data_IF_279412614856
#
_entry.id   IF_279412614856
#
_cell.length_a   1.000
_cell.length_b   1.000
_cell.length_c   1.000
_cell.angle_alpha   90.00
_cell.angle_beta   90.00
_cell.angle_gamma   90.00
#
_symmetry.space_group_name_H-M   'P 1'
#
loop_
_entity.id
_entity.type
_entity.pdbx_description
1 polymer ?
#
# COMPACT_ATOMS: atom_id res chain seq x y z
N UNK A 1 -1.48 -22.47 10.31
CA UNK A 1 -0.05 -22.33 11.28
C UNK A 1 1.63 -21.81 10.60
N UNK A 2 1.55 -21.80 9.62
CA UNK A 2 2.48 -21.74 8.84
C UNK A 2 3.02 -20.45 8.50
N UNK A 3 1.66 -19.40 8.53
CA UNK A 3 1.57 -18.01 8.72
C UNK A 3 2.46 -17.55 10.04
N UNK A 4 1.75 -17.79 11.05
CA UNK A 4 2.47 -17.27 12.08
C UNK A 4 4.04 -17.92 12.25
N UNK A 5 4.44 -18.78 12.10
CA UNK A 5 5.69 -19.40 11.97
C UNK A 5 6.78 -18.20 11.38
N UNK A 6 5.89 -18.52 9.90
CA UNK A 6 6.85 -17.32 9.29
C UNK A 6 7.27 -16.48 9.80
N UNK A 7 6.01 -15.80 10.38
CA UNK A 7 5.91 -13.79 11.10
C UNK A 7 7.25 -13.91 11.76
N UNK A 8 7.29 -14.92 12.52
CA UNK A 8 8.22 -15.32 13.86
C UNK A 8 9.57 -15.34 13.34
N UNK A 9 9.69 -16.00 12.61
CA UNK A 9 10.84 -16.07 11.66
C UNK A 9 11.51 -14.83 11.17
N UNK A 10 10.80 -13.93 10.84
CA UNK A 10 11.20 -12.73 9.82
C UNK A 10 11.38 -12.06 11.11
N UNK A 11 10.94 -11.76 12.41
CA UNK A 11 11.17 -10.81 13.07
C UNK A 11 12.63 -11.53 13.60
N UNK A 12 12.77 -12.99 14.39
CA UNK A 12 14.49 -13.64 14.56
C UNK A 12 15.37 -13.30 14.00
N UNK A 13 15.01 -13.41 11.89
CA UNK A 13 15.75 -13.23 11.30
C UNK A 13 16.37 -11.66 11.28
N UNK A 14 15.65 -10.60 11.24
CA UNK A 14 15.75 -9.24 11.23
C UNK A 14 16.58 -9.45 13.04
N UNK A 15 16.16 -9.30 14.13
CA UNK A 15 17.21 -9.11 14.97
C UNK A 15 18.47 -9.96 15.30
N UNK A 16 18.50 -10.92 14.59
CA UNK A 16 20.16 -11.43 13.92
C UNK A 16 20.77 -11.32 13.16
N UNK A 17 20.28 -10.51 12.29
CA UNK A 17 20.63 -10.27 10.64
C UNK A 17 21.36 -11.32 9.83
N UNK A 18 20.49 -12.25 10.42
CA UNK A 18 20.68 -13.82 10.27
C UNK A 18 19.21 -14.29 8.66
N UNK A 19 19.86 -14.90 7.62
CA UNK A 19 19.00 -15.37 6.57
C UNK A 19 18.00 -14.49 6.02
N UNK A 20 18.11 -12.80 6.12
CA UNK A 20 17.28 -11.86 5.80
C UNK A 20 16.23 -12.26 4.25
N UNK A 21 17.29 -12.70 3.64
CA UNK A 21 16.53 -12.61 1.62
C UNK A 21 15.56 -14.42 1.92
N UNK A 22 17.10 -15.04 2.53
CA UNK A 22 16.02 -16.57 2.67
C UNK A 22 14.32 -17.10 3.43
N UNK A 23 14.59 -16.24 4.94
CA UNK A 23 13.65 -16.03 5.50
C UNK A 23 12.15 -15.10 4.60
N UNK A 24 12.38 -13.90 4.17
CA UNK A 24 11.64 -13.45 3.43
C UNK A 24 10.89 -13.99 2.21
N UNK A 25 11.93 -14.70 1.20
CA UNK A 25 11.27 -15.80 0.08
C UNK A 25 10.63 -16.46 0.78
N UNK A 26 10.64 -17.32 1.70
CA UNK A 26 9.88 -18.35 2.43
C UNK A 26 8.33 -17.70 2.99
N UNK A 27 8.71 -16.80 3.28
CA UNK A 27 7.38 -15.92 3.95
C UNK A 27 6.35 -15.26 2.90
N UNK A 28 6.96 -14.63 1.80
CA UNK A 28 6.84 -14.39 0.78
C UNK A 28 5.55 -15.41 -0.21
N UNK A 29 6.47 -17.33 -0.12
CA UNK A 29 5.71 -17.86 -0.64
C UNK A 29 4.30 -18.73 0.27
N UNK A 30 4.51 -18.27 1.64
CA UNK A 30 3.27 -18.91 2.15
C UNK A 30 2.29 -17.74 1.88
N UNK A 31 2.95 -16.61 2.18
CA UNK A 31 1.53 -15.22 1.15
C UNK A 31 1.21 -15.53 0.02
N UNK A 32 2.00 -16.06 -0.83
CA UNK A 32 1.35 -16.37 -2.03
C UNK A 32 0.44 -17.66 -2.27
N UNK A 33 0.90 -18.47 -1.23
CA UNK A 33 -0.41 -20.00 -1.09
C UNK A 33 -1.60 -19.20 -0.59
N UNK A 34 -1.25 -18.63 0.52
CA UNK A 34 -2.50 -18.02 1.11
C UNK A 34 -3.75 -17.34 0.21
N UNK A 35 -3.25 -16.22 -0.52
CA UNK A 35 -3.43 -15.64 -1.68
C UNK A 35 -4.33 -16.49 -2.51
N UNK A 36 -3.49 -17.37 -3.13
CA UNK A 36 -4.10 -18.22 -4.49
C UNK A 36 -5.00 -18.99 -3.93
N UNK A 37 -4.62 -19.70 -2.25
CA UNK A 37 -5.60 -20.68 -1.86
C UNK A 37 -6.65 -20.31 -1.10
N UNK A 38 -7.63 -19.00 -0.81
CA UNK A 38 -8.40 -18.29 0.12
C UNK A 38 -9.58 -19.10 0.55
N UNK A 39 -9.77 -18.92 2.10
CA UNK A 39 -11.46 -19.62 2.37
C UNK A 39 -12.12 -18.58 1.67
N UNK A 40 -12.99 -19.46 0.89
CA UNK A 40 -13.99 -19.04 -0.44
C UNK A 40 -15.23 -18.40 0.25
N UNK A 41 -15.32 -18.71 1.44
CA UNK A 41 -16.91 -18.52 2.07
C UNK A 41 -16.47 -16.93 2.90
N UNK A 42 -15.39 -16.89 3.24
CA UNK A 42 -15.04 -15.72 4.24
C UNK A 42 -14.34 -14.56 3.42
N UNK A 43 -14.10 -14.95 2.19
CA UNK A 43 -13.55 -14.01 1.49
C UNK A 43 -14.39 -13.29 0.69
N UNK A 44 -14.48 -11.35 1.14
CA UNK A 44 -15.49 -10.94 0.33
C UNK A 44 -15.57 -10.41 -0.94
N UNK A 45 -14.63 -10.36 -1.74
CA UNK A 45 -14.36 -10.17 -3.02
C UNK A 45 -14.15 -11.34 -3.61
N UNK A 46 -13.74 -12.68 -3.03
CA UNK A 46 -13.43 -14.15 -3.98
C UNK A 46 -14.80 -14.05 -5.47
N UNK A 47 -16.15 -14.40 -4.74
CA UNK A 47 -16.92 -14.41 -5.09
C UNK A 47 -17.41 -13.49 -6.89
N UNK A 48 -17.32 -12.04 -6.00
CA UNK A 48 -17.23 -11.13 -7.20
C UNK A 48 -16.37 -10.93 -8.53
N UNK A 49 -15.02 -11.19 -8.21
CA UNK A 49 -13.75 -11.82 -9.03
C UNK A 49 -13.65 -13.17 -9.59
N UNK A 50 -14.99 -13.70 -9.43
CA UNK A 50 -14.94 -15.16 -10.05
C UNK A 50 -15.98 -14.81 -10.77
N UNK A 51 -17.12 -14.47 -10.59
CA UNK A 51 -18.51 -13.92 -11.26
C UNK A 51 -17.95 -12.88 -12.36
N UNK A 52 -17.22 -11.74 -12.37
CA UNK A 52 -16.64 -10.75 -13.30
C UNK A 52 -15.57 -11.66 -14.15
N UNK A 53 -14.68 -12.50 -13.98
CA UNK A 53 -13.80 -13.82 -14.51
C UNK A 53 -14.73 -14.45 -15.46
N UNK A 54 -16.46 -15.60 -14.70
CA UNK A 54 -16.73 -16.15 -15.71
C UNK A 54 -17.74 -15.93 -16.63
N UNK A 55 -18.21 -14.56 -16.12
CA UNK A 55 -19.31 -13.82 -17.23
C UNK A 55 -18.49 -12.83 -18.19
N UNK A 56 -17.06 -12.33 -18.29
CA UNK A 56 -16.08 -11.68 -18.68
C UNK A 56 -16.69 -10.33 -18.75
N UNK A 57 -17.02 -9.57 -17.13
CA UNK A 57 -17.25 -8.65 -17.06
C UNK A 57 -16.46 -6.85 -17.07
N UNK A 58 -16.69 -5.88 -17.92
CA UNK A 58 -15.73 -4.56 -17.62
C UNK A 58 -15.82 -3.91 -16.70
N UNK A 59 -16.15 -4.33 -14.95
CA UNK A 59 -16.39 -3.82 -14.24
C UNK A 59 -15.24 -3.78 -13.37
N UNK A 60 -14.13 -4.09 -13.98
CA UNK A 60 -13.12 -3.58 -12.95
C UNK A 60 -12.09 -2.95 -13.93
N UNK A 61 -10.89 -2.70 -13.15
CA UNK A 61 -9.46 -1.87 -14.12
C UNK A 61 -9.26 -2.52 -15.18
N UNK A 62 -8.80 -1.98 -16.19
CA UNK A 62 -8.23 -2.48 -17.35
C UNK A 62 -7.20 -3.46 -17.60
N UNK A 63 -6.43 -2.98 -16.67
CA UNK A 63 -5.33 -3.97 -16.61
C UNK A 63 -5.93 -5.48 -15.88
N UNK A 64 -6.18 -5.60 -14.66
CA UNK A 64 -7.13 -7.09 -14.01
C UNK A 64 -8.20 -7.41 -15.35
N UNK A 65 -8.90 -6.51 -15.87
CA UNK A 65 -9.68 -7.09 -16.87
C UNK A 65 -9.41 -7.77 -18.10
N UNK A 66 -8.51 -7.28 -18.45
CA UNK A 66 -7.27 -8.03 -19.80
C UNK A 66 -6.84 -8.98 -19.31
N UNK A 67 -6.18 -9.20 -18.29
CA UNK A 67 -5.55 -10.57 -18.08
C UNK A 67 -6.60 -11.44 -17.34
N UNK A 68 -7.54 -11.44 -16.85
CA UNK A 68 -8.99 -11.79 -16.58
C UNK A 68 -9.17 -12.87 -18.47
N UNK A 69 -9.88 -11.89 -18.91
CA UNK A 69 -10.11 -12.28 -20.40
C UNK A 69 -9.25 -12.81 -20.95
N UNK A 70 -8.09 -13.15 -20.65
CA UNK A 70 -6.61 -13.60 -21.45
C UNK A 70 -6.61 -14.80 -20.97
N UNK A 71 -6.77 -15.56 -19.83
CA UNK A 71 -6.52 -16.37 -19.15
C UNK A 71 -7.98 -17.31 -19.23
N UNK A 72 -9.33 -16.48 -19.43
CA UNK A 72 -10.87 -17.22 -19.80
C UNK A 72 -10.63 -17.51 -21.39
N UNK A 73 -9.76 -16.79 -22.43
CA UNK A 73 -9.67 -17.24 -23.57
C UNK A 73 -8.75 -18.56 -23.91
N UNK A 74 -7.65 -18.34 -22.72
CA UNK A 74 -6.85 -19.58 -23.06
C UNK A 74 -7.60 -20.43 -22.38
N UNK A 75 -8.67 -21.04 -21.64
CA UNK A 75 -9.36 -21.98 -21.15
C UNK A 75 -9.09 -22.59 -20.08
N UNK A 76 -8.41 -21.31 -19.57
CA UNK A 76 -8.14 -21.76 -17.70
C UNK A 76 -9.33 -21.57 -16.82
N UNK A 77 -9.32 -22.14 -15.61
CA UNK A 77 -10.46 -21.85 -14.69
C UNK A 77 -10.01 -20.67 -14.11
N UNK A 78 -11.16 -19.44 -13.24
CA UNK A 78 -11.15 -18.71 -12.32
C UNK A 78 -9.88 -19.05 -11.26
N UNK A 79 -10.11 -20.21 -10.51
CA UNK A 79 -8.83 -20.95 -9.64
C UNK A 79 -7.18 -21.00 -9.74
N UNK A 80 -7.51 -21.48 -11.20
CA UNK A 80 -5.97 -20.93 -12.26
C UNK A 80 -5.21 -20.00 -12.20
N UNK A 81 -6.55 -18.96 -13.03
CA UNK A 81 -5.91 -17.28 -13.09
C UNK A 81 -5.73 -16.83 -12.05
N UNK A 82 -6.28 -17.11 -10.58
CA UNK A 82 -5.62 -16.38 -9.75
C UNK A 82 -4.67 -16.91 -8.73
N UNK A 83 -4.38 -18.19 -9.11
CA UNK A 83 -2.76 -19.01 -8.53
C UNK A 83 -1.59 -18.36 -9.21
N UNK A 84 -1.72 -17.98 -10.77
CA UNK A 84 -1.17 -17.31 -11.50
C UNK A 84 -0.24 -16.23 -11.33
N UNK A 85 -1.95 -14.95 -11.11
CA UNK A 85 -1.61 -13.31 -10.46
C UNK A 85 -1.06 -13.62 -9.10
N UNK A 86 -1.39 -14.16 -8.16
CA UNK A 86 -1.15 -14.39 -6.83
C UNK A 86 0.49 -14.32 -6.72
N UNK A 87 1.06 -15.81 -7.28
CA UNK A 87 2.49 -16.02 -7.57
C UNK A 87 3.52 -14.86 -8.33
N UNK A 88 2.88 -14.34 -9.61
CA UNK A 88 3.13 -13.44 -10.09
C UNK A 88 3.58 -12.24 -9.23
N UNK A 89 2.70 -11.81 -8.91
CA UNK A 89 2.47 -11.07 -7.63
C UNK A 89 3.52 -10.62 -6.46
N UNK A 90 3.64 -11.90 -5.53
CA UNK A 90 4.44 -11.82 -4.39
C UNK A 90 5.91 -12.12 -5.19
N UNK A 91 6.51 -12.51 -6.02
CA UNK A 91 7.48 -12.43 -6.78
C UNK A 91 8.02 -11.04 -6.81
N UNK A 92 7.13 -10.33 -7.97
CA UNK A 92 7.30 -9.13 -8.26
C UNK A 92 7.29 -8.02 -6.90
N UNK A 93 6.28 -8.25 -6.15
CA UNK A 93 6.58 -7.65 -4.50
C UNK A 93 8.14 -8.08 -3.96
N UNK A 94 8.33 -9.55 -3.95
CA UNK A 94 9.64 -9.68 -3.33
C UNK A 94 11.01 -9.40 -4.19
N UNK A 95 10.98 -8.95 -5.58
CA UNK A 95 12.05 -8.53 -6.17
C UNK A 95 11.99 -6.97 -5.89
N UNK A 96 10.93 -6.35 -5.78
CA UNK A 96 11.12 -4.63 -5.45
C UNK A 96 11.52 -4.75 -4.27
N UNK A 97 11.09 -5.47 -2.86
CA UNK A 97 12.22 -5.53 -1.93
C UNK A 97 13.06 -5.78 -1.52
N UNK A 98 13.35 -6.57 -2.50
CA UNK A 98 14.93 -6.92 -2.24
C UNK A 98 15.96 -5.90 -2.88
N UNK A 99 15.48 -5.25 -3.65
CA UNK A 99 15.93 -4.16 -5.03
C UNK A 99 16.26 -2.67 -3.86
N UNK A 100 15.05 -2.33 -2.52
CA UNK A 100 15.10 -1.25 -2.04
C UNK A 100 15.30 -1.71 -0.69
N UNK A 101 15.25 -2.56 -0.42
CA UNK A 101 15.50 -2.99 1.45
C UNK A 101 17.03 -3.24 2.01
N UNK A 102 17.50 -2.68 2.97
CA UNK A 102 18.52 -3.74 3.18
C UNK A 102 18.51 -4.46 4.12
N UNK A 103 17.28 -4.65 5.09
CA UNK A 103 16.57 -5.74 5.60
C UNK A 103 15.84 -6.05 5.18
N UNK A 104 15.59 -7.10 4.56
CA UNK A 104 13.82 -7.04 3.69
C UNK A 104 13.39 -8.21 4.82
N UNK A 105 13.80 -8.84 5.70
CA UNK A 105 12.55 -9.39 6.34
C UNK A 105 12.25 -8.34 7.49
N UNK A 106 12.58 -7.08 8.31
CA UNK A 106 11.39 -5.90 8.35
C UNK A 106 10.29 -5.59 7.52
N UNK A 107 10.40 -5.54 6.21
CA UNK A 107 9.55 -5.28 5.59
C UNK A 107 8.47 -6.01 5.29
N UNK A 108 9.09 -7.14 4.91
CA UNK A 108 7.72 -8.63 5.14
C UNK A 108 7.62 -8.80 6.25
N UNK A 109 8.17 -8.50 7.39
CA UNK A 109 7.33 -8.83 8.78
C UNK A 109 6.43 -7.79 8.88
N UNK A 110 6.63 -6.70 8.44
CA UNK A 110 5.29 -5.58 8.85
C UNK A 110 4.13 -5.85 7.83
N UNK A 111 4.34 -6.26 6.81
CA UNK A 111 3.26 -6.50 5.86
C UNK A 111 2.53 -7.41 6.65
N UNK A 112 3.37 -8.48 6.84
CA UNK A 112 2.61 -9.78 7.26
C UNK A 112 1.78 -9.22 8.51
N UNK A 113 2.13 -8.48 9.27
CA UNK A 113 1.31 -7.72 10.48
C UNK A 113 0.28 -6.78 10.05
N UNK A 114 0.85 -5.98 9.41
CA UNK A 114 -0.23 -5.08 9.10
C UNK A 114 -1.36 -5.15 8.12
N UNK A 115 -0.78 -5.66 7.00
CA UNK A 115 -1.36 -5.65 5.81
C UNK A 115 -2.02 -6.80 4.97
N UNK A 116 -1.34 -7.56 5.65
CA UNK A 116 -1.40 -8.91 4.59
C UNK A 116 -3.07 -9.17 4.79
N UNK A 117 -3.82 -9.59 5.70
CA UNK A 117 -5.05 -9.92 6.07
C UNK A 117 -5.90 -9.16 5.35
N UNK A 118 -5.76 -7.74 4.65
CA UNK A 118 -6.94 -6.97 4.15
C UNK A 118 -6.48 -7.08 2.52
N UNK A 119 -4.92 -7.26 2.32
CA UNK A 119 -4.57 -7.24 0.66
C UNK A 119 -4.78 -8.75 0.16
N UNK A 120 -4.59 -9.61 0.87
CA UNK A 120 -5.24 -11.12 0.13
C UNK A 120 -6.55 -11.07 -0.22
N UNK A 121 -7.56 -10.31 0.31
CA UNK A 121 -8.96 -10.17 -0.02
C UNK A 121 -8.83 -9.20 -1.20
N UNK A 122 -7.94 -8.02 -1.08
CA UNK A 122 -8.16 -7.31 -2.17
C UNK A 122 -6.79 -7.19 -3.05
N UNK A 123 -7.21 -8.03 -4.38
CA UNK A 123 -5.90 -8.75 -4.94
C UNK A 123 -5.47 -7.61 -5.81
N UNK A 124 -6.31 -7.06 -6.62
CA UNK A 124 -6.34 -5.85 -7.50
C UNK A 124 -5.41 -4.43 -6.91
N UNK A 125 -5.45 -4.53 -5.94
CA UNK A 125 -4.75 -3.43 -4.77
C UNK A 125 -3.23 -3.66 -4.60
N UNK A 126 -3.01 -5.14 -4.24
CA UNK A 126 -1.56 -5.79 -3.73
C UNK A 126 -1.07 -5.68 -5.26
N UNK A 127 -1.35 -6.42 -6.64
CA UNK A 127 -0.95 -6.15 -7.58
C UNK A 127 -0.31 -4.36 -8.03
N UNK A 128 -1.34 -3.37 -7.54
CA UNK A 128 -0.82 -2.24 -8.04
C UNK A 128 0.51 -2.09 -7.05
N UNK A 129 0.25 -2.28 -5.86
CA UNK A 129 1.54 -1.99 -4.86
C UNK A 129 2.35 -2.62 -5.31
N UNK A 130 2.35 -4.01 -5.23
CA UNK A 130 3.92 -4.54 -6.10
C UNK A 130 4.49 -4.02 -7.36
N UNK A 131 3.69 -3.73 -8.24
CA UNK A 131 4.36 -2.78 -9.36
C UNK A 131 4.43 -1.59 -9.27
N UNK A 132 3.80 -0.94 -8.23
CA UNK A 132 4.48 0.40 -7.73
C UNK A 132 5.45 0.47 -7.12
N UNK A 133 5.62 -0.59 -6.37
CA UNK A 133 7.31 -0.57 -5.52
C UNK A 133 8.36 -1.20 -6.19
N UNK A 134 7.94 -1.94 -7.71
CA UNK A 134 9.10 -2.20 -8.46
C UNK A 134 9.15 -1.00 -9.54
N UNK A 135 8.49 -0.08 -10.11
CA UNK A 135 8.61 1.31 -10.50
C UNK A 135 9.38 1.75 -9.95
N UNK A 136 8.98 2.07 -9.08
CA UNK A 136 10.14 2.92 -7.57
C UNK A 136 11.44 2.42 -7.62
N UNK A 137 11.44 0.97 -7.54
CA UNK A 137 12.99 0.44 -7.57
C UNK A 137 13.50 0.50 -8.41
N UNK A 138 13.16 0.97 -9.98
CA UNK A 138 13.70 1.33 -10.76
C UNK A 138 14.03 2.07 -11.59
N UNK A 139 13.55 3.42 -11.30
CA UNK A 139 14.00 4.54 -10.88
C UNK A 139 15.12 5.11 -10.13
N UNK A 140 16.02 5.54 -10.96
CA UNK A 140 17.68 5.69 -10.80
C UNK A 140 17.95 6.98 -11.44
N UNK A 141 18.21 8.18 -10.85
CA UNK A 141 18.57 9.22 -10.88
C UNK A 141 20.15 9.41 -12.34
N UNK A 142 19.68 9.98 -13.10
CA UNK A 142 20.93 10.12 -14.05
C UNK A 142 21.25 9.06 -15.29
N UNK A 143 20.22 7.68 -15.10
CA UNK A 143 19.95 6.66 -15.81
C UNK A 143 18.73 6.60 -16.57
N UNK A 144 18.72 7.52 -18.00
CA UNK A 144 17.49 7.79 -18.98
C UNK A 144 16.38 6.32 -19.19
N UNK A 145 16.89 5.25 -19.40
CA UNK A 145 16.35 4.26 -19.76
C UNK A 145 15.89 3.87 -18.59
N UNK A 146 16.40 3.67 -17.16
CA UNK A 146 15.85 3.23 -15.46
C UNK A 146 14.72 4.10 -15.05
N UNK A 147 14.57 5.29 -15.77
CA UNK A 147 13.45 6.25 -15.60
C UNK A 147 12.39 6.06 -16.30
N UNK A 148 12.57 5.73 -17.57
CA UNK A 148 11.04 5.24 -18.56
C UNK A 148 11.08 3.74 -18.06
N UNK A 149 11.63 2.81 -17.89
CA UNK A 149 11.19 1.51 -17.12
C UNK A 149 10.81 1.78 -16.19
N UNK A 150 11.00 2.66 -15.08
CA UNK A 150 10.20 2.86 -13.44
C UNK A 150 9.00 3.38 -14.45
N UNK A 151 8.94 4.24 -15.28
CA UNK A 151 7.55 4.91 -15.47
C UNK A 151 6.68 4.32 -16.01
N UNK A 152 6.82 3.28 -16.53
CA UNK A 152 6.15 2.67 -17.55
C UNK A 152 5.83 1.18 -16.61
N UNK A 153 6.48 1.23 -15.80
CA UNK A 153 5.66 0.19 -14.68
C UNK A 153 4.78 1.12 -13.90
N UNK A 154 5.18 1.50 -13.61
CA UNK A 154 3.93 3.11 -12.93
C UNK A 154 2.76 3.10 -13.35
N UNK A 155 2.34 3.63 -15.03
CA UNK A 155 1.69 3.44 -15.93
C UNK A 155 1.36 2.43 -16.07
N UNK A 156 1.52 1.01 -15.97
CA UNK A 156 0.60 -0.34 -15.66
C UNK A 156 0.11 -0.44 -14.41
N UNK A 157 0.85 -0.21 -13.20
CA UNK A 157 0.07 -0.24 -12.05
C UNK A 157 -1.40 0.56 -11.97
N UNK A 158 -1.60 1.84 -12.52
CA UNK A 158 -2.46 2.72 -13.05
C UNK A 158 -3.92 1.48 -13.64
N UNK A 159 -3.87 0.49 -14.41
CA UNK A 159 -4.53 -0.10 -14.48
C UNK A 159 -4.87 -1.13 -14.11
N UNK A 160 -4.00 -1.53 -13.00
CA UNK A 160 -4.58 -2.54 -11.85
C UNK A 160 -6.00 -2.16 -10.68
N UNK A 161 -5.57 -0.77 -10.11
CA UNK A 161 -6.25 0.16 -9.15
C UNK A 161 -5.91 1.45 -9.45
N UNK A 162 -6.90 2.04 -8.50
CA UNK A 162 -6.70 3.90 -9.47
C UNK A 162 -5.85 4.59 -8.10
N UNK A 163 -5.58 3.79 -6.96
CA UNK A 163 -4.79 3.99 -6.16
C UNK A 163 -3.03 4.56 -6.91
N UNK A 164 -3.10 3.55 -8.24
CA UNK A 164 -1.60 3.68 -8.86
C UNK A 164 -1.64 5.25 -9.66
N UNK A 165 -2.18 5.60 -9.64
CA UNK A 165 -2.59 7.29 -9.95
C UNK A 165 -1.47 8.48 -8.84
N UNK A 166 -1.72 8.37 -7.42
CA UNK A 166 -0.90 8.52 -6.50
C UNK A 166 0.79 8.13 -6.65
N UNK A 167 0.73 7.13 -6.97
CA UNK A 167 2.06 6.75 -7.50
C UNK A 167 2.60 7.31 -8.61
N UNK A 168 1.65 7.02 -9.42
CA UNK A 168 2.33 7.79 -10.83
C UNK A 168 2.79 9.15 -10.44
N UNK A 169 2.21 9.98 -9.67
CA UNK A 169 2.05 11.37 -9.47
C UNK A 169 3.54 11.38 -8.39
N UNK A 170 4.08 10.33 -7.37
CA UNK A 170 4.84 10.26 -6.70
C UNK A 170 6.41 9.95 -8.13
N UNK A 171 5.82 8.95 -8.70
CA UNK A 171 6.89 9.36 -10.03
C UNK A 171 7.26 10.51 -10.81
N UNK A 172 5.97 11.29 -11.02
CA UNK A 172 6.28 12.89 -11.68
C UNK A 172 7.25 13.82 -10.86
N UNK A 173 7.13 13.61 -9.60
CA UNK A 173 7.84 14.11 -8.23
C UNK A 173 9.31 13.88 -8.68
N UNK A 174 9.91 13.10 -9.52
CA UNK A 174 11.03 12.28 -9.62
C UNK A 174 11.98 13.28 -10.06
N UNK A 175 11.72 13.90 -11.05
CA UNK A 175 11.83 14.97 -11.82
C UNK A 175 12.47 16.40 -10.73
N UNK A 176 11.80 16.64 -9.96
CA UNK A 176 12.49 17.39 -8.83
C UNK A 176 13.85 17.31 -8.54
N UNK A 177 14.49 18.19 -8.31
CA UNK A 177 15.75 18.24 -7.62
C UNK A 177 15.50 17.86 -5.80
N UNK A 178 16.28 16.81 -5.24
CA UNK A 178 15.87 16.28 -4.22
C UNK A 178 15.98 17.17 -3.34
N UNK A 179 16.76 17.79 -3.07
CA UNK A 179 17.27 18.98 -1.85
C UNK A 179 15.82 19.93 -2.11
N UNK A 180 15.33 19.95 -2.72
CA UNK A 180 14.47 20.85 -3.25
C UNK A 180 12.74 20.28 -2.55
N UNK A 181 12.77 19.10 -3.08
CA UNK A 181 11.77 17.67 -2.76
C UNK A 181 11.53 17.32 -1.59
N UNK A 182 12.52 17.34 -0.74
CA UNK A 182 12.17 17.13 0.76
C UNK A 182 11.85 17.78 1.63
N UNK A 183 12.23 19.44 1.38
CA UNK A 183 11.64 20.33 1.97
C UNK A 183 10.36 20.59 1.77
N UNK A 184 9.94 20.66 0.84
CA UNK A 184 8.43 20.69 0.10
C UNK A 184 7.65 19.71 0.74
N UNK A 185 8.25 18.14 0.27
CA UNK A 185 7.06 16.74 1.23
C UNK A 185 7.10 17.39 2.72
N UNK A 186 8.17 17.57 3.50
CA UNK A 186 8.37 18.33 4.69
C UNK A 186 7.09 19.32 5.45
N UNK A 187 7.43 20.52 4.04
CA UNK A 187 6.16 21.27 4.77
C UNK A 187 5.00 20.51 4.32
N UNK A 188 4.51 19.74 3.60
CA UNK A 188 3.16 19.18 2.69
C UNK A 188 2.88 18.42 3.94
N UNK A 189 3.82 17.63 4.71
CA UNK A 189 3.02 16.85 5.94
C UNK A 189 2.95 17.68 7.10
N UNK A 190 3.59 18.69 7.22
CA UNK A 190 2.93 20.04 8.34
C UNK A 190 2.04 20.38 7.73
N UNK A 191 1.73 21.19 6.53
CA UNK A 191 0.39 21.69 6.48
C UNK A 191 -1.08 20.84 6.26
N UNK A 192 -0.84 19.70 5.86
CA UNK A 192 -2.45 18.84 5.75
C UNK A 192 -2.64 18.66 6.97
N UNK A 193 -2.20 18.77 7.61
CA UNK A 193 -2.97 18.48 9.51
C UNK A 193 -3.91 19.57 9.65
N UNK A 194 -3.35 20.81 9.41
CA UNK A 194 -4.06 22.27 9.65
C UNK A 194 -5.55 21.99 8.48
N UNK A 195 -5.17 21.92 7.15
CA UNK A 195 -5.77 21.61 6.11
C UNK A 195 -6.71 20.69 6.23
N UNK A 196 -6.78 19.40 6.48
CA UNK A 196 -7.64 18.65 7.55
C UNK A 196 -8.84 18.33 8.29
N UNK A 197 -7.95 19.67 9.53
CA UNK A 197 -8.91 20.47 10.84
C UNK A 197 -9.96 21.52 9.82
N UNK A 198 -9.73 22.22 8.59
CA UNK A 198 -10.52 22.99 8.48
C UNK A 198 -11.54 22.44 7.47
N UNK A 199 -11.07 21.33 6.59
CA UNK A 199 -12.02 20.22 5.75
C UNK A 199 -13.00 19.62 6.62
N UNK A 200 -12.79 19.68 8.30
CA UNK A 200 -13.89 19.12 8.90
C UNK A 200 -14.73 20.10 9.63
N UNK A 201 -14.21 21.24 9.57
CA UNK A 201 -14.67 22.41 10.18
C UNK A 201 -15.61 23.20 8.92
N UNK A 202 -15.14 23.34 8.15
CA UNK A 202 -15.94 24.25 6.71
C UNK A 202 -16.81 22.70 5.81
N UNK A 203 -16.85 21.85 6.13
CA UNK A 203 -17.53 20.34 5.51
C UNK A 203 -17.35 20.11 4.35
N UNK A 204 -17.65 19.06 3.80
CA UNK A 204 -17.37 18.49 2.09
C UNK A 204 -17.80 19.66 1.09
N UNK A 205 -19.56 19.97 1.32
CA UNK A 205 -19.77 21.09 0.77
C UNK A 205 -18.90 22.23 0.27
N UNK A 206 -18.12 22.93 1.17
CA UNK A 206 -17.19 23.85 0.77
C UNK A 206 -16.47 23.33 -0.16
N UNK A 207 -15.76 22.02 -0.17
CA UNK A 207 -14.84 21.81 -1.54
C UNK A 207 -15.67 21.18 -2.45
N UNK A 208 -16.78 21.23 -2.80
CA UNK A 208 -17.57 20.84 -3.36
C UNK A 208 -18.16 22.19 -4.15
N UNK A 209 -18.34 23.15 -3.54
CA UNK A 209 -18.52 24.75 -4.14
C UNK A 209 -17.25 24.83 -4.80
N UNK A 210 -16.16 24.31 -4.46
CA UNK A 210 -14.78 25.11 -4.84
C UNK A 210 -14.53 24.66 -6.17
N UNK A 211 -14.64 23.19 -5.94
CA UNK A 211 -14.17 22.34 -7.41
C UNK A 211 -15.51 23.27 -8.43
N UNK A 212 -16.38 22.86 -7.89
CA UNK A 212 -17.78 23.23 -8.44
C UNK A 212 -17.41 24.51 -9.48
N UNK A 213 -16.72 25.44 -8.49
CA UNK A 213 -16.38 26.52 -9.01
C UNK A 213 -15.12 26.62 -10.26
N UNK A 214 -14.18 25.57 -9.63
CA UNK A 214 -13.21 25.59 -10.44
C UNK A 214 -13.62 24.98 -11.80
N UNK A 215 -14.34 23.88 -11.82
CA UNK A 215 -14.84 23.00 -12.90
C UNK A 215 -16.18 24.18 -13.85
N UNK A 216 -16.68 24.79 -12.90
CA UNK A 216 -17.50 25.75 -13.83
C UNK A 216 -16.94 27.08 -15.07
N UNK A 217 -15.01 27.21 -14.38
CA UNK A 217 -14.25 27.82 -15.31
C UNK A 217 -13.27 27.39 -16.33
N UNK A 218 -13.53 25.71 -15.73
CA UNK A 218 -13.01 24.83 -17.35
C UNK A 218 -13.61 24.65 -18.02
N UNK A 219 -15.38 24.69 -17.80
CA UNK A 219 -15.94 24.14 -18.88
C UNK A 219 -16.62 22.67 -18.87
N UNK A 220 -16.32 21.71 -17.44
CA UNK A 220 -16.73 21.03 -17.25
C UNK A 220 -17.66 20.51 -16.85
N UNK A 221 -18.63 19.68 -17.90
CA UNK A 221 -20.25 19.58 -17.50
C UNK A 221 -20.35 19.06 -16.14
N UNK A 222 -21.91 19.42 -15.67
CA UNK A 222 -22.65 19.61 -14.58
C UNK A 222 -22.64 18.15 -14.15
N UNK A 223 -22.54 17.22 -15.12
CA UNK A 223 -23.38 15.48 -14.53
C UNK A 223 -22.23 15.24 -13.69
N UNK A 224 -20.88 15.40 -13.51
CA UNK A 224 -20.07 14.96 -13.01
C UNK A 224 -20.17 15.19 -11.31
N UNK A 225 -20.70 16.43 -11.51
CA UNK A 225 -21.13 16.84 -9.65
C UNK A 225 -21.76 16.63 -9.03
N UNK A 226 -22.85 15.32 -9.52
CA UNK A 226 -23.81 14.63 -9.04
C UNK A 226 -23.32 13.10 -8.62
N UNK A 227 -22.39 12.52 -9.15
CA UNK A 227 -22.12 11.40 -9.02
C UNK A 227 -20.92 11.76 -7.83
N UNK A 228 -20.22 12.86 -8.13
CA UNK A 228 -19.43 13.19 -6.58
C UNK A 228 -19.83 13.04 -5.31
N UNK A 229 -21.11 13.75 -5.67
CA UNK A 229 -21.88 14.19 -3.78
C UNK A 229 -22.13 12.50 -3.26
N UNK A 230 -22.81 11.83 -4.89
CA UNK A 230 -23.15 10.27 -3.58
C UNK A 230 -22.18 9.11 -3.44
N UNK A 231 -21.44 9.48 -4.42
CA UNK A 231 -20.03 8.58 -4.26
C UNK A 231 -19.43 9.23 -2.75
N UNK A 232 -18.99 10.27 -2.79
CA UNK A 232 -17.90 11.04 -1.82
C UNK A 232 -18.61 11.48 0.07
N UNK A 233 -19.65 10.88 -0.13
CA UNK A 233 -20.61 11.47 1.20
C UNK A 233 -20.10 9.78 2.53
N UNK A 234 -19.07 8.97 1.80
CA UNK A 234 -19.30 8.09 2.78
C UNK A 234 -17.57 8.09 3.77
N UNK A 235 -17.47 9.26 4.08
CA UNK A 235 -16.17 9.37 4.54
C UNK A 235 -15.93 9.04 5.86
N UNK A 236 -14.59 8.41 6.53
CA UNK A 236 -14.40 7.88 7.39
C UNK A 236 -15.21 8.85 8.72
N UNK A 237 -15.70 8.24 9.98
CA UNK A 237 -15.96 8.54 11.15
C UNK A 237 -14.58 9.52 12.02
N UNK A 238 -14.42 10.43 12.78
CA UNK A 238 -14.06 11.18 13.63
C UNK A 238 -12.72 10.45 14.18
N UNK A 239 -13.00 9.67 14.84
CA UNK A 239 -12.01 9.11 15.51
C UNK A 239 -10.77 7.95 14.53
N UNK A 240 -11.81 7.41 13.58
CA UNK A 240 -10.96 6.88 12.56
C UNK A 240 -9.96 7.54 11.89
N UNK A 241 -10.19 8.75 11.20
CA UNK A 241 -9.65 9.81 10.90
C UNK A 241 -8.58 10.54 12.12
N UNK A 242 -8.95 10.17 13.30
CA UNK A 242 -7.98 11.13 14.14
C UNK A 242 -7.18 9.80 14.51
N UNK A 243 -7.14 8.41 13.74
CA UNK A 243 -6.17 7.52 13.83
C UNK A 243 -5.42 7.29 12.55
N UNK A 244 -6.02 7.82 11.56
CA UNK A 244 -5.08 8.11 10.39
C UNK A 244 -4.28 9.22 10.26
N UNK A 245 -4.63 10.11 10.71
CA UNK A 245 -3.56 11.22 11.41
C UNK A 245 -2.63 10.64 11.97
N UNK A 246 -2.61 10.09 13.56
CA UNK A 246 -2.07 8.90 14.35
C UNK A 246 -1.32 8.41 13.70
N UNK A 247 -1.65 7.75 12.93
CA UNK A 247 -0.81 6.63 11.97
C UNK A 247 0.13 7.24 10.69
N UNK A 248 -0.12 8.14 10.39
CA UNK A 248 0.60 9.01 9.23
C UNK A 248 1.27 10.13 9.67
N UNK A 249 1.33 10.61 11.11
CA UNK A 249 2.45 11.21 12.31
C UNK A 249 3.33 10.39 12.49
N UNK A 250 3.08 9.00 12.54
CA UNK A 250 4.21 8.12 13.17
C UNK A 250 5.28 7.64 12.61
N UNK A 251 4.22 7.31 11.07
CA UNK A 251 5.01 6.65 10.04
C UNK A 251 6.02 7.99 9.56
N UNK A 252 6.04 8.91 9.69
CA UNK A 252 6.69 10.37 8.83
C UNK A 252 7.99 10.86 10.03
N UNK A 253 7.28 10.82 11.56
CA UNK A 253 7.98 11.17 12.47
C UNK A 253 9.47 10.64 12.22
N UNK A 254 10.14 9.91 12.36
CA UNK A 254 11.31 9.94 12.20
C UNK A 254 12.23 10.95 11.27
N UNK A 255 11.53 10.88 10.11
CA UNK A 255 12.57 11.67 9.09
C UNK A 255 12.49 13.26 9.46
N UNK A 256 11.46 13.81 10.82
CA UNK A 256 11.78 15.28 11.69
C UNK A 256 12.93 15.17 12.51
N UNK A 257 13.55 14.33 12.84
CA UNK A 257 14.70 13.75 13.62
C UNK A 257 16.14 14.25 13.12
N UNK A 258 16.71 14.96 13.67
CA UNK A 258 18.11 15.54 14.03
C UNK A 258 18.90 13.99 14.05
N UNK A 259 18.76 13.08 13.62
CA UNK A 259 19.44 11.73 13.72
C UNK A 259 20.46 11.79 12.83
N UNK A 260 21.83 11.38 13.20
CA UNK A 260 22.79 10.88 12.45
C UNK A 260 22.10 9.72 11.45
N UNK A 261 21.59 8.97 11.76
CA UNK A 261 21.09 8.06 11.24
C UNK A 261 20.12 8.27 9.49
N UNK A 262 19.37 9.15 10.21
CA UNK A 262 18.17 9.90 9.38
C UNK A 262 18.40 10.95 8.42
N UNK A 263 19.67 11.18 8.88
CA UNK A 263 20.39 12.89 8.19
C UNK A 263 21.04 12.19 6.99
N UNK A 264 22.25 11.04 7.37
CA UNK A 264 22.70 10.45 6.01
C UNK A 264 21.55 9.85 5.27
N UNK A 265 20.41 9.38 5.13
CA UNK A 265 19.32 8.68 4.75
C UNK A 265 18.85 9.72 3.72
N UNK A 266 18.93 11.21 4.43
CA UNK A 266 17.70 12.46 3.88
C UNK A 266 19.11 12.90 2.67
N UNK A 267 20.17 12.79 3.41
CA UNK A 267 21.29 13.24 2.33
C UNK A 267 21.74 12.44 1.03
N UNK A 268 21.35 11.11 1.16
CA UNK A 268 21.44 9.77 0.05
C UNK A 268 20.27 10.57 -1.10
N UNK A 269 20.26 10.76 -2.62
CA UNK A 269 19.49 11.11 -3.37
C UNK A 269 18.49 9.57 -3.39
N UNK A 270 19.52 8.37 -3.21
CA UNK A 270 18.78 7.00 -3.88
C UNK A 270 17.35 6.87 -2.62
N UNK A 271 17.53 7.87 -1.73
CA UNK A 271 16.27 7.65 -0.44
C UNK A 271 14.99 8.19 -1.05
N UNK A 272 14.97 8.80 -2.49
CA UNK A 272 14.17 9.21 -3.02
C UNK A 272 13.04 8.65 -3.28
N UNK A 273 13.94 7.25 -3.88
CA UNK A 273 13.07 5.97 -4.27
C UNK A 273 12.01 5.13 -3.48
N UNK A 274 12.10 5.61 -2.11
CA UNK A 274 11.39 5.05 -0.77
C UNK A 274 10.34 6.71 -0.03
N UNK A 275 11.07 7.64 0.18
CA UNK A 275 10.87 8.76 0.46
C UNK A 275 9.36 9.54 -0.09
N UNK A 276 9.74 9.24 -1.16
CA UNK A 276 8.79 10.01 -2.12
C UNK A 276 7.48 9.38 -1.85
N UNK A 277 6.67 8.19 -2.40
CA UNK A 277 5.98 7.55 -2.47
C UNK A 277 5.99 7.08 -0.79
N UNK A 278 6.28 7.21 0.10
CA UNK A 278 5.89 7.24 1.60
C UNK A 278 5.43 8.42 1.91
N UNK A 279 5.61 9.79 1.64
CA UNK A 279 4.90 11.00 1.63
C UNK A 279 4.03 11.22 1.52
N UNK A 280 3.28 9.94 0.08
CA UNK A 280 1.77 9.97 -0.43
C UNK A 280 1.01 9.54 0.74
N UNK A 281 1.37 9.33 1.83
CA UNK A 281 0.52 8.72 2.82
C UNK A 281 -0.24 10.64 3.27
N UNK A 282 0.31 11.43 3.35
CA UNK A 282 -0.28 12.35 3.83
C UNK A 282 -1.22 13.00 2.98
N UNK A 283 -1.90 12.65 2.23
CA UNK A 283 -2.79 12.84 1.64
C UNK A 283 -4.12 12.19 1.96
N UNK A 284 -3.87 10.72 2.18
CA UNK A 284 -5.28 10.33 2.76
C UNK A 284 -5.70 11.23 3.88
N UNK A 285 -5.11 11.47 4.93
CA UNK A 285 -5.49 12.54 5.98
C UNK A 285 -6.35 13.81 5.76
N UNK A 286 -6.79 14.18 4.45
CA UNK A 286 -7.68 15.00 3.91
C UNK A 286 -8.69 13.91 3.39
N UNK A 287 -7.80 12.84 2.34
CA UNK A 287 -9.09 12.20 1.45
C UNK A 287 -9.65 11.67 2.29
N UNK A 288 -9.19 10.56 3.38
CA UNK A 288 -10.31 9.87 3.76
C UNK A 288 -11.23 10.75 4.51
N UNK A 289 -11.41 11.85 4.76
CA UNK A 289 -12.65 12.67 4.64
C UNK A 289 -13.79 12.45 3.89
N UNK A 290 -13.32 12.81 2.66
CA UNK A 290 -14.44 11.96 1.68
C UNK A 290 -14.74 10.75 0.98
N UNK A 291 -13.74 9.68 1.44
CA UNK A 291 -14.22 8.14 1.23
C UNK A 291 -13.40 7.52 2.33
N UNK A 292 -13.73 6.72 2.54
CA UNK A 292 -13.18 4.98 3.76
C UNK A 292 -12.23 4.94 2.30
N UNK A 293 -12.10 4.39 1.31
CA UNK A 293 -11.44 4.09 -0.09
C UNK A 293 -10.53 4.55 0.44
N UNK A 294 -9.89 5.66 0.43
CA UNK A 294 -8.43 6.72 0.90
C UNK A 294 -7.74 5.82 1.78
N UNK A 295 -8.09 5.36 3.13
CA UNK A 295 -7.44 4.91 3.99
C UNK A 295 -6.40 3.65 3.41
N UNK A 296 -6.70 3.23 2.03
CA UNK A 296 -5.91 2.06 1.79
C UNK A 296 -4.24 2.87 1.10
N UNK A 297 -4.67 4.36 0.79
CA UNK A 297 -2.99 4.64 0.67
C UNK A 297 -2.23 5.22 1.73
N UNK A 298 -2.91 5.02 3.08
CA UNK A 298 -2.24 5.33 4.40
C UNK A 298 -1.32 3.84 4.14
N UNK A 299 -2.08 2.70 3.81
CA UNK A 299 -1.34 1.18 4.13
C UNK A 299 -0.73 0.86 2.95
N UNK A 300 -0.64 1.23 1.39
CA UNK A 300 0.36 1.04 0.23
C UNK A 300 1.64 1.61 0.49
N UNK A 301 1.33 3.27 1.25
CA UNK A 301 2.36 4.22 1.40
C UNK A 301 3.40 3.63 2.52
N UNK A 302 2.93 3.00 3.34
CA UNK A 302 3.26 2.45 4.83
C UNK A 302 4.17 1.40 4.10
N UNK A 303 4.32 0.67 3.20
CA UNK A 303 5.07 -0.70 2.64
C UNK A 303 6.47 0.55 2.66
N UNK A 304 6.74 1.53 1.77
CA UNK A 304 7.74 2.18 1.63
C UNK A 304 8.22 2.98 2.88
N UNK A 305 7.29 3.31 4.08
CA UNK A 305 8.07 3.71 5.44
C UNK A 305 8.99 2.11 6.10
N UNK A 306 7.85 1.09 5.81
CA UNK A 306 8.97 0.06 6.18
C UNK A 306 10.18 0.15 5.71
N UNK A 307 10.25 0.14 4.24
CA UNK A 307 11.48 0.10 3.19
C UNK A 307 12.63 1.25 3.99
N UNK A 308 12.04 2.64 4.40
CA UNK A 308 12.58 3.34 4.92
C UNK A 308 13.47 3.44 6.21
N UNK A 309 12.48 2.56 6.68
CA UNK A 309 13.10 1.82 8.00
C UNK A 309 14.32 0.68 8.43
N UNK A 310 14.07 -0.05 7.29
CA UNK A 310 14.87 -1.23 7.24
C UNK A 310 16.44 -0.51 7.24
N UNK A 311 16.64 0.38 6.14
CA UNK A 311 17.22 0.96 5.73
C UNK A 311 18.56 2.11 6.38
N UNK A 312 17.63 2.08 8.07
CA UNK A 312 17.90 3.06 9.14
C UNK A 312 19.37 2.47 10.27
N UNK A 313 19.13 1.15 10.03
CA UNK A 313 19.90 0.26 10.73
C UNK A 313 21.11 -0.70 10.42
N UNK A 314 22.03 -0.58 11.31
CA UNK A 314 23.37 -1.37 10.35
C UNK A 314 23.10 -2.99 11.02
N UNK A 315 24.45 -3.55 10.74
CA UNK A 315 24.70 -5.17 10.85
C UNK A 315 24.12 -5.86 12.16
N UNK A 316 24.47 -5.38 13.01
CA UNK A 316 23.99 -6.10 14.80
C UNK A 316 23.90 -4.73 15.63
N UNK A 317 23.01 -4.01 16.18
CA UNK A 317 22.52 -3.40 17.06
C UNK A 317 21.27 -3.20 17.86
N UNK A 318 21.38 -2.74 19.16
CA UNK A 318 20.19 -2.79 19.87
C UNK A 318 19.00 -1.95 19.25
N UNK A 319 19.75 -0.97 18.49
CA UNK A 319 18.44 -0.21 17.31
C UNK A 319 17.70 -1.26 16.41
N UNK A 320 18.25 -2.06 16.52
CA UNK A 320 17.43 -3.42 15.67
C UNK A 320 16.09 -3.50 16.60
N UNK A 321 16.37 -3.60 17.67
CA UNK A 321 15.02 -3.82 18.52
C UNK A 321 14.14 -2.73 18.84
N UNK A 322 14.91 -1.68 18.67
CA UNK A 322 13.96 -0.53 19.00
C UNK A 322 12.88 -0.24 17.77
N UNK A 323 13.55 -0.33 16.24
CA UNK A 323 12.92 0.01 15.38
C UNK A 323 12.42 -0.99 14.51
N UNK A 324 12.16 -2.81 15.38
CA UNK A 324 11.39 -3.75 15.37
C UNK A 324 9.65 -3.60 15.96
N UNK A 325 10.35 -2.85 17.31
CA UNK A 325 9.06 -2.37 18.03
C UNK A 325 8.47 -1.78 17.44
N UNK A 326 8.94 -0.12 16.80
CA UNK A 326 8.54 0.62 16.27
C UNK A 326 7.84 0.52 15.38
N UNK A 327 8.28 -0.52 14.13
CA UNK A 327 7.37 -0.69 13.21
C UNK A 327 6.45 -1.83 13.26
N UNK A 328 6.54 -2.50 14.73
CA UNK A 328 5.42 -3.42 14.80
C UNK A 328 4.19 -2.50 15.48
N UNK A 329 4.72 -1.51 16.30
CA UNK A 329 3.52 -0.69 16.76
C UNK A 329 2.36 -0.29 15.39
N UNK A 330 3.26 0.18 14.68
CA UNK A 330 3.07 1.23 13.36
C UNK A 330 1.86 0.05 12.41
N UNK A 331 2.70 -1.03 12.20
CA UNK A 331 2.00 -2.07 11.65
C UNK A 331 0.49 -2.59 12.30
N UNK A 332 0.57 -3.22 13.58
CA UNK A 332 -0.77 -3.14 14.53
C UNK A 332 -1.54 -2.01 14.71
N UNK A 333 -1.23 -0.85 14.20
CA UNK A 333 -2.41 0.43 14.00
C UNK A 333 -2.71 0.34 12.92
N UNK A 334 -1.95 0.20 11.86
CA UNK A 334 -2.41 -0.10 10.36
C UNK A 334 -3.60 -1.09 10.33
N UNK A 335 -3.32 -2.13 10.79
CA UNK A 335 -3.81 -3.37 10.99
C UNK A 335 -5.42 -3.35 11.87
N UNK A 336 -4.95 -2.58 12.64
CA UNK A 336 -6.17 -1.76 13.30
C UNK A 336 -7.59 -1.56 12.27
N UNK A 337 -6.67 -0.13 12.09
CA UNK A 337 -7.79 0.72 11.60
C UNK A 337 -8.05 0.06 10.07
N UNK A 338 -7.53 -1.06 9.72
CA UNK A 338 -8.28 -1.55 8.70
C UNK A 338 -8.95 -2.69 8.75
N UNK A 339 -8.66 -3.55 9.51
CA UNK A 339 -9.12 -4.90 9.84
C UNK A 339 -10.56 -4.47 11.17
N UNK A 340 -10.79 -3.54 11.57
CA UNK A 340 -11.49 -3.96 12.59
C UNK A 340 -12.54 -2.22 12.67
N UNK A 341 -11.92 -0.95 11.93
CA UNK A 341 -12.61 -0.27 12.06
C UNK A 341 -13.46 0.04 10.53
N UNK A 342 -12.68 0.09 9.59
CA UNK A 342 -13.13 0.20 7.91
C UNK A 342 -13.63 -0.67 7.27
N UNK A 343 -13.01 -2.00 7.71
CA UNK A 343 -13.14 -3.41 7.16
C UNK A 343 -13.41 -4.13 7.98
N UNK A 344 -14.37 -4.59 9.24
CA UNK A 344 -14.44 -4.65 10.32
C UNK A 344 -14.81 -6.93 10.01
N UNK A 345 -15.56 -7.02 9.19
CA UNK A 345 -15.46 -8.36 8.08
C UNK A 345 -14.49 -9.07 7.88
N UNK A 346 -13.38 -8.33 7.56
CA UNK A 346 -11.97 -8.77 7.43
C UNK A 346 -11.08 -8.97 8.69
N UNK A 347 -11.58 -8.79 9.50
CA UNK A 347 -11.04 -8.36 10.79
C UNK A 347 -11.82 -9.92 11.44
N UNK A 348 -13.23 -10.34 11.62
CA UNK A 348 -13.53 -11.19 11.78
C UNK A 348 -13.05 -12.43 11.25
N UNK A 349 -12.54 -12.33 10.12
CA UNK A 349 -12.41 -13.86 9.12
C UNK A 349 -10.89 -13.80 9.46
N UNK A 350 -10.36 -12.92 9.96
CA UNK A 350 -8.52 -13.16 9.70
C UNK A 350 -8.03 -14.48 10.28
N UNK A 351 -8.55 -15.60 10.75
CA UNK A 351 -8.10 -16.58 11.30
C UNK A 351 -8.44 -17.39 9.66
N UNK A 352 -9.26 -17.15 9.20
CA UNK A 352 -9.19 -17.73 8.03
C UNK A 352 -8.53 -17.45 6.71
N UNK A 353 -8.55 -16.46 6.79
CA UNK A 353 -7.50 -15.61 6.08
C UNK A 353 -5.87 -15.99 6.13
N UNK A 354 -5.05 -16.19 7.49
CA UNK A 354 -4.08 -16.89 7.64
C UNK A 354 -3.58 -18.49 7.63
N UNK A 355 -4.65 -19.02 7.63
CA UNK A 355 -4.53 -20.31 7.36
C UNK A 355 -4.80 -20.99 9.33
N UNK A 356 -5.26 -20.30 9.94
CA UNK A 356 -5.35 -20.64 11.20
C UNK A 356 -6.55 -21.98 11.59
N UNK A 357 -7.48 -21.04 10.66
CA UNK A 357 -8.90 -22.33 10.61
C UNK A 357 -8.97 -23.00 9.40
N UNK A 358 -9.19 -23.87 9.20
CA UNK A 358 -9.70 -24.49 8.09
C UNK A 358 -11.12 -23.47 7.46
N UNK A 359 -10.77 -23.45 6.53
CA UNK A 359 -12.60 -23.40 5.42
C UNK A 359 -13.38 -24.25 5.50
N UNK A 360 -13.54 -25.93 6.06
CA UNK A 360 -13.73 -26.52 6.09
C UNK A 360 -15.06 -27.04 7.17
N UNK A 361 -15.41 -25.88 8.03
CA UNK A 361 -16.22 -26.11 8.49
C UNK A 361 -18.08 -26.84 9.14
N UNK A 362 -17.83 -27.23 6.77
CA UNK A 362 -18.94 -28.16 6.88
C UNK A 362 -18.17 -28.84 4.94
N UNK A 363 -18.10 -29.82 5.12
CA UNK A 363 -18.02 -31.24 3.84
C UNK A 363 -19.30 -31.06 3.83
#
# INVERSE_FOLDING_TARGET
MFFIIATILLALSFLTNKLQKTISILALAVDAFLVAYPAVRHNADYNLYKLSYSQQLDNFEKGYTFLAKLFFNWGASYETFRVYIACATFIIFGIAIFRLSKNPSLVVLAFNVGLFAIEAIQIRNMIMLALALLGFSMLKQGQFANIVLGFLVLVIATSFHTLGYFFLLGGILFFIPWDKLIKGLKVVAIVSFPVSILFLIFGVQSIQSAFGTFLSITGARSDFSFDLVSVYNNGIGFNAWLLTVFIVAILLFPFFLNSPSVRNFLNDPKSKNVLVPAFLSVFSVVLTLLSSDYVRLVRDASVFSYIAYSQLVEKLSYKRFIILIYVFVIACFVFWLQNFIIYPESGRYIGYTIGLISDSVFQ
#
